data_IF_652465959998
#
_entry.id   IF_652465959998
#
_cell.length_a   1.000
_cell.length_b   1.000
_cell.length_c   1.000
_cell.angle_alpha   90.00
_cell.angle_beta   90.00
_cell.angle_gamma   90.00
#
_symmetry.space_group_name_H-M   'P 1'
#
loop_
_entity.id
_entity.type
_entity.pdbx_description
1 polymer ?
#
# COMPACT_ATOMS: atom_id res chain seq x y z
N UNK A 1 -24.26 3.35 -45.58
CA UNK A 1 -23.64 2.71 -45.99
C UNK A 1 -22.98 3.20 -44.38
N UNK A 2 -22.62 1.54 -43.70
CA UNK A 2 -22.31 1.68 -42.62
C UNK A 2 -20.69 2.03 -42.39
N UNK A 3 -20.28 2.34 -41.38
CA UNK A 3 -18.99 2.29 -40.85
C UNK A 3 -18.64 2.58 -39.35
N UNK A 4 -19.27 1.73 -38.32
CA UNK A 4 -18.74 1.30 -37.27
C UNK A 4 -17.70 0.68 -37.22
N UNK A 5 -16.39 1.49 -36.76
CA UNK A 5 -14.91 0.97 -36.64
C UNK A 5 -14.27 2.29 -35.75
N UNK A 6 -13.93 2.20 -34.08
CA UNK A 6 -13.05 0.99 -33.45
C UNK A 6 -13.92 1.23 -31.69
N UNK A 7 -14.34 0.36 -31.73
CA UNK A 7 -14.61 0.50 -30.11
C UNK A 7 -13.30 0.26 -29.31
N UNK A 8 -12.96 1.23 -29.06
CA UNK A 8 -11.65 0.81 -27.74
C UNK A 8 -12.70 0.10 -26.78
N UNK A 9 -12.17 -1.57 -26.71
CA UNK A 9 -12.10 -2.40 -25.58
C UNK A 9 -10.81 -1.72 -24.67
N UNK A 10 -10.46 -0.84 -23.94
CA UNK A 10 -9.49 -0.22 -22.71
C UNK A 10 -9.87 -1.55 -22.22
N UNK A 11 -9.06 -2.48 -21.96
CA UNK A 11 -9.42 -3.53 -21.02
C UNK A 11 -8.73 -2.58 -19.54
N UNK A 12 -9.48 -2.59 -18.80
CA UNK A 12 -9.16 -1.63 -17.35
C UNK A 12 -7.87 -2.86 -16.69
N UNK A 13 -6.76 -1.99 -16.65
CA UNK A 13 -5.75 -3.17 -15.92
C UNK A 13 -6.48 -3.29 -14.48
N UNK A 14 -6.19 -4.64 -14.34
CA UNK A 14 -6.89 -5.22 -13.01
C UNK A 14 -5.98 -4.93 -12.04
N UNK A 15 -6.45 -4.04 -10.62
CA UNK A 15 -5.91 -4.33 -9.70
C UNK A 15 -5.51 -4.81 -8.91
N UNK A 16 -4.45 -5.44 -8.08
CA UNK A 16 -4.24 -5.82 -7.06
C UNK A 16 -3.50 -5.43 -5.75
N UNK A 17 -4.04 -5.66 -4.68
CA UNK A 17 -3.25 -5.47 -3.08
C UNK A 17 -2.06 -6.83 -2.78
N UNK A 18 -1.45 -6.97 -3.23
CA UNK A 18 -0.20 -7.91 -2.47
C UNK A 18 0.00 -8.24 -0.81
N UNK A 19 -0.34 -8.89 0.08
CA UNK A 19 0.14 -9.10 1.20
C UNK A 19 1.29 -9.48 1.21
N UNK A 20 2.37 -8.99 2.11
CA UNK A 20 3.86 -9.44 2.21
C UNK A 20 4.39 -10.26 3.26
N UNK A 21 5.40 -11.10 3.00
CA UNK A 21 6.34 -11.16 4.22
C UNK A 21 7.35 -10.43 3.90
N UNK A 22 8.21 -9.75 4.87
CA UNK A 22 9.22 -8.78 4.59
C UNK A 22 10.23 -9.49 5.41
N UNK A 23 11.32 -9.22 5.00
CA UNK A 23 12.86 -9.82 6.45
C UNK A 23 13.62 -8.17 5.78
N UNK A 24 13.10 -7.38 7.16
CA UNK A 24 13.62 -6.03 7.17
C UNK A 24 15.10 -5.50 7.57
N UNK A 25 15.83 -6.71 8.05
CA UNK A 25 16.92 -6.51 8.38
C UNK A 25 17.55 -5.34 9.22
N UNK A 26 18.42 -5.09 8.54
CA UNK A 26 18.53 -3.44 9.46
C UNK A 26 17.89 -2.41 8.92
N UNK A 27 17.23 -1.70 9.79
CA UNK A 27 16.77 -0.50 9.11
C UNK A 27 17.13 1.00 9.82
N UNK A 28 17.28 1.75 8.47
CA UNK A 28 17.38 3.49 8.70
C UNK A 28 15.84 3.77 9.02
N UNK A 29 15.60 4.48 10.15
CA UNK A 29 14.81 5.49 10.19
C UNK A 29 15.17 6.68 9.13
N UNK A 30 14.26 7.47 8.21
CA UNK A 30 14.41 8.40 7.37
C UNK A 30 12.97 9.15 7.78
N UNK A 31 13.19 10.00 8.29
CA UNK A 31 12.12 10.99 9.05
C UNK A 31 11.96 12.66 8.60
N UNK A 32 12.53 12.86 7.48
CA UNK A 32 12.28 14.17 6.89
C UNK A 32 13.38 14.48 5.43
N UNK A 33 12.67 15.52 4.59
CA UNK A 33 12.97 15.83 2.95
C UNK A 33 14.59 15.87 3.27
N UNK A 34 15.22 16.21 3.84
CA UNK A 34 16.61 16.54 3.71
C UNK A 34 17.39 15.29 4.75
N UNK A 35 16.82 14.34 4.88
CA UNK A 35 17.79 13.47 5.49
C UNK A 35 18.82 13.24 4.77
N UNK A 36 20.11 12.91 5.36
CA UNK A 36 21.44 12.98 4.76
C UNK A 36 21.09 11.30 3.99
N UNK A 37 20.74 10.52 4.36
CA UNK A 37 21.25 9.06 3.98
C UNK A 37 19.63 8.61 3.16
N UNK A 38 18.87 9.27 2.66
CA UNK A 38 17.83 9.45 2.04
C UNK A 38 17.66 8.62 0.75
N UNK A 39 18.68 8.58 -0.25
CA UNK A 39 19.10 8.26 -1.22
C UNK A 39 19.85 6.86 -0.70
N UNK A 40 20.65 6.98 0.03
CA UNK A 40 22.36 6.02 0.36
C UNK A 40 22.42 5.46 1.38
N UNK A 41 21.40 4.82 2.17
CA UNK A 41 21.29 4.19 3.01
C UNK A 41 21.63 2.95 3.04
N UNK A 42 21.55 2.23 1.86
CA UNK A 42 22.01 0.87 1.96
C UNK A 42 23.73 0.48 1.63
N UNK A 43 24.06 1.91 0.86
CA UNK A 43 25.39 1.87 0.94
C UNK A 43 26.14 2.10 1.91
N UNK A 44 25.35 1.96 3.48
CA UNK A 44 25.70 2.48 4.63
C UNK A 44 25.57 1.01 5.25
N UNK A 45 24.96 0.17 4.71
CA UNK A 45 24.76 -1.33 5.34
C UNK A 45 23.65 -1.62 5.88
N UNK A 46 22.64 -0.37 5.81
CA UNK A 46 21.10 -1.09 5.81
C UNK A 46 20.02 -2.12 4.94
N UNK A 47 19.43 -2.81 5.54
CA UNK A 47 18.86 -3.82 4.29
C UNK A 47 17.40 -3.30 4.21
N UNK A 48 17.07 -2.08 4.56
CA UNK A 48 15.89 -1.07 4.74
C UNK A 48 15.67 0.29 5.32
N UNK A 49 15.12 0.94 4.89
CA UNK A 49 14.43 2.30 5.11
C UNK A 49 12.96 2.43 5.63
N UNK A 50 13.13 2.95 6.45
CA UNK A 50 11.76 3.07 6.93
C UNK A 50 11.21 4.72 7.20
N UNK A 51 10.27 5.18 7.00
CA UNK A 51 9.88 6.41 7.25
C UNK A 51 8.35 5.97 8.17
N UNK A 52 8.39 6.87 9.29
CA UNK A 52 7.64 6.82 10.37
C UNK A 52 6.48 7.38 10.06
N UNK A 53 5.05 6.98 10.29
CA UNK A 53 4.17 7.93 10.09
C UNK A 53 3.75 9.87 10.61
N UNK A 54 3.29 10.48 9.78
CA UNK A 54 3.01 11.93 10.41
C UNK A 54 4.73 12.44 10.32
N UNK A 55 5.24 11.85 9.91
CA UNK A 55 7.06 12.80 9.89
C UNK A 55 7.43 14.10 8.78
N UNK A 56 6.26 13.70 7.72
CA UNK A 56 6.24 14.72 6.86
C UNK A 56 6.55 14.55 5.71
N UNK A 57 7.40 13.60 5.58
CA UNK A 57 7.51 12.73 4.48
C UNK A 57 6.79 12.54 3.82
N UNK A 58 5.58 11.93 3.50
CA UNK A 58 4.87 11.31 2.59
C UNK A 58 3.58 11.84 2.47
N UNK A 59 2.90 12.63 1.60
CA UNK A 59 1.57 13.54 1.82
C UNK A 59 0.26 12.77 2.28
N UNK A 60 0.64 11.38 2.32
CA UNK A 60 -0.58 10.62 3.25
C UNK A 60 -0.69 10.39 4.55
N UNK A 61 0.78 11.14 5.29
CA UNK A 61 0.88 11.01 6.89
C UNK A 61 0.81 9.18 7.02
N UNK A 62 1.02 8.37 5.97
CA UNK A 62 1.40 6.99 6.81
C UNK A 62 2.78 6.59 6.75
N UNK A 63 3.18 5.73 7.10
CA UNK A 63 4.73 4.74 7.13
C UNK A 63 4.82 4.23 5.80
N UNK A 64 6.04 4.05 5.47
CA UNK A 64 6.58 3.55 4.17
C UNK A 64 7.93 2.36 4.38
N UNK A 65 8.14 1.72 4.14
CA UNK A 65 9.43 1.17 4.10
C UNK A 65 9.85 0.86 2.42
N UNK A 66 11.28 1.17 2.51
CA UNK A 66 12.23 0.81 0.87
C UNK A 66 12.71 -0.28 1.61
N UNK A 67 12.80 -1.38 0.70
CA UNK A 67 13.73 -2.59 1.11
C UNK A 67 14.66 -2.73 -0.10
N UNK A 68 15.68 -2.91 0.02
CA UNK A 68 17.01 -2.79 -1.24
C UNK A 68 16.62 -4.28 -2.15
N UNK A 69 16.73 -5.36 -1.21
CA UNK A 69 17.42 -6.50 -1.83
C UNK A 69 15.68 -7.30 -1.98
N UNK A 70 14.58 -7.65 -3.34
CA UNK A 70 13.90 -7.70 -3.62
C UNK A 70 13.78 -9.61 -3.07
N UNK A 71 14.90 -9.92 -2.72
CA UNK A 71 14.89 -11.58 -2.20
C UNK A 71 14.18 -11.64 -1.02
N UNK A 72 14.45 -10.47 -0.37
CA UNK A 72 13.78 -10.11 1.49
C UNK A 72 12.72 -10.16 1.47
N UNK A 73 11.93 -9.95 0.18
CA UNK A 73 10.13 -10.30 -0.50
C UNK A 73 9.49 -11.37 -0.27
N UNK A 74 8.71 -12.30 0.48
CA UNK A 74 8.15 -12.97 0.08
C UNK A 74 6.64 -12.85 -0.26
N UNK A 75 5.70 -13.31 -1.14
CA UNK A 75 4.23 -12.93 -1.24
C UNK A 75 3.73 -13.76 -0.70
N UNK A 76 2.50 -13.53 0.30
CA UNK A 76 2.03 -14.48 0.64
C UNK A 76 0.53 -14.45 0.35
N UNK A 77 -0.11 -13.56 -0.19
CA UNK A 77 -1.28 -13.05 -0.78
C UNK A 77 -1.87 -12.37 -1.71
N UNK A 78 -2.76 -12.96 -2.64
CA UNK A 78 -3.04 -11.74 -3.71
C UNK A 78 -4.22 -11.33 -4.37
N UNK A 79 -4.52 -10.07 -3.36
CA UNK A 79 -5.96 -9.70 -3.02
C UNK A 79 -6.63 -8.92 -4.10
N UNK A 80 -7.71 -8.46 -4.31
CA UNK A 80 -9.11 -7.46 -4.99
C UNK A 80 -8.71 -6.56 -3.96
N UNK A 81 -8.51 -4.99 -4.60
CA UNK A 81 -8.87 -4.40 -3.20
C UNK A 81 -10.21 -4.21 -3.11
N UNK A 82 -10.58 -3.82 -1.98
CA UNK A 82 -11.77 -3.87 -1.04
C UNK A 82 -12.40 -2.07 -2.10
N UNK A 83 -13.29 -2.37 -2.97
CA UNK A 83 -14.21 -1.65 -3.36
C UNK A 83 -14.96 -0.52 -2.07
N UNK A 84 -14.31 0.44 -1.95
CA UNK A 84 -15.39 1.32 -0.87
C UNK A 84 -16.59 1.83 -0.67
N UNK A 85 -17.47 1.18 -1.93
CA UNK A 85 -18.48 0.73 -1.81
C UNK A 85 -19.60 -0.57 -1.02
N UNK A 86 -18.63 -0.79 -0.59
CA UNK A 86 -19.61 -1.97 0.20
C UNK A 86 -20.45 -1.29 1.37
N UNK A 87 -21.46 -1.33 1.25
CA UNK A 87 -22.60 -0.66 2.60
C UNK A 87 -22.14 -1.94 3.85
N UNK A 88 -20.99 -1.37 4.60
CA UNK A 88 -21.29 -1.55 5.76
C UNK A 88 -22.40 -1.30 6.44
N UNK A 89 -23.75 -2.55 6.22
CA UNK A 89 -24.63 -2.49 7.16
C UNK A 89 -24.08 -2.99 8.82
N UNK A 90 -24.38 -1.84 9.32
CA UNK A 90 -24.36 -1.91 10.63
C UNK A 90 -25.47 -3.13 11.13
N UNK A 91 -25.01 -4.03 11.77
CA UNK A 91 -25.80 -4.86 12.62
C UNK A 91 -26.56 -4.31 13.71
N UNK A 92 -27.31 -3.59 13.30
CA UNK A 92 -28.36 -2.90 14.69
C UNK A 92 -28.90 -3.73 14.85
N UNK A 93 -29.28 -4.57 15.70
CA UNK A 93 -30.56 -5.79 15.84
C UNK A 93 -31.57 -4.65 16.33
N UNK A 94 -32.53 -4.84 16.55
CA UNK A 94 -33.99 -4.33 17.31
C UNK A 94 -34.05 -5.05 18.05
N UNK A 95 -33.65 -4.84 19.33
CA UNK A 95 -34.79 -5.12 20.57
C UNK A 95 -35.51 -4.30 20.80
N UNK A 96 -37.10 -4.46 20.89
CA UNK A 96 -37.93 -4.46 21.36
C UNK A 96 -37.89 -4.30 22.78
N UNK A 97 -38.49 -3.19 23.54
CA UNK A 97 -38.45 -3.84 24.65
C UNK A 97 -40.16 -2.47 25.07
N UNK A 98 -40.94 -3.78 25.14
CA UNK A 98 -42.16 -3.11 25.84
C UNK A 98 -42.27 -2.33 27.40
N UNK A 99 -42.70 -1.45 27.43
CA UNK A 99 -43.44 -1.60 28.21
C UNK A 99 -44.03 -0.19 28.23
#
# INVERSE_FOLDING_TARGET
>A
NETTQRLYTGKQQEKRVLKLRVNVGRVKKIDSQGHPMRKTWHHHGYDSAWVPPNCGMVKSGQEEDCIWDPNSIKVKEVMKPKNESSPQTPKFGYGAYGY
#
